data_IF_692476115458
#
_entry.id   IF_692476115458
#
_cell.length_a   1.000
_cell.length_b   1.000
_cell.length_c   1.000
_cell.angle_alpha   90.00
_cell.angle_beta   90.00
_cell.angle_gamma   90.00
#
_symmetry.space_group_name_H-M   'P 1'
#
loop_
_entity.id
_entity.type
_entity.pdbx_description
1 polymer ?
#
# COMPACT_ATOMS: atom_id res chain seq x y z
N UNK A 1 6.35 -56.46 -38.97
CA UNK A 1 5.61 -56.38 -37.81
C UNK A 1 6.51 -56.16 -36.62
N UNK A 2 7.82 -57.12 -36.51
CA UNK A 2 8.27 -57.37 -35.07
C UNK A 2 9.19 -56.22 -35.36
N UNK A 3 9.89 -55.38 -35.98
CA UNK A 3 10.49 -54.29 -35.82
C UNK A 3 9.70 -53.20 -34.85
N UNK A 4 7.91 -52.90 -35.95
CA UNK A 4 7.30 -52.09 -35.39
C UNK A 4 7.05 -52.53 -33.90
N UNK A 5 6.70 -53.52 -33.78
CA UNK A 5 6.20 -53.96 -32.38
C UNK A 5 7.20 -53.11 -31.14
N UNK A 6 8.60 -53.09 -32.09
CA UNK A 6 9.98 -52.52 -31.01
C UNK A 6 9.99 -51.65 -31.08
N UNK A 7 9.40 -50.80 -32.14
CA UNK A 7 9.11 -49.06 -31.88
C UNK A 7 8.09 -48.69 -31.03
N UNK A 8 6.59 -49.25 -31.11
CA UNK A 8 6.03 -49.12 -30.25
C UNK A 8 6.00 -49.92 -28.72
N UNK A 9 7.40 -50.31 -28.46
CA UNK A 9 7.92 -51.08 -27.02
C UNK A 9 6.79 -50.26 -25.36
N UNK A 10 7.11 -51.04 -24.77
CA UNK A 10 7.01 -50.47 -23.49
C UNK A 10 8.37 -48.94 -22.65
N UNK A 11 8.97 -49.03 -23.79
CA UNK A 11 10.01 -47.98 -23.55
C UNK A 11 9.79 -46.80 -23.76
N UNK A 12 8.76 -46.83 -25.26
CA UNK A 12 7.97 -45.50 -25.49
C UNK A 12 6.80 -45.34 -24.54
N UNK A 13 6.27 -45.78 -24.30
CA UNK A 13 4.75 -45.33 -23.14
C UNK A 13 5.22 -45.05 -21.93
N UNK A 14 6.48 -45.64 -21.60
CA UNK A 14 7.27 -45.18 -20.29
C UNK A 14 7.79 -43.96 -20.24
N UNK A 15 8.39 -43.92 -21.50
CA UNK A 15 8.57 -42.17 -21.37
C UNK A 15 7.42 -41.16 -21.63
N UNK A 16 6.42 -41.77 -22.18
CA UNK A 16 5.26 -40.57 -22.70
C UNK A 16 4.75 -40.58 -20.73
N UNK A 17 4.47 -41.35 -20.10
CA UNK A 17 4.39 -41.43 -18.55
C UNK A 17 5.09 -40.55 -18.00
N UNK A 18 6.45 -40.75 -17.99
CA UNK A 18 7.53 -40.13 -17.13
C UNK A 18 6.91 -38.62 -17.76
N UNK A 19 6.95 -38.37 -18.72
CA UNK A 19 6.89 -36.77 -18.92
C UNK A 19 6.00 -36.21 -18.77
N UNK A 20 4.39 -37.37 -18.77
CA UNK A 20 3.22 -36.42 -17.71
C UNK A 20 3.56 -36.11 -16.68
N UNK A 21 4.08 -37.43 -15.64
CA UNK A 21 4.35 -37.15 -14.53
C UNK A 21 5.27 -36.14 -13.91
N UNK A 22 6.35 -35.50 -14.86
CA UNK A 22 7.11 -34.58 -14.62
C UNK A 22 6.06 -33.56 -14.90
N UNK A 23 5.78 -33.02 -15.75
CA UNK A 23 4.93 -32.13 -16.33
C UNK A 23 3.88 -31.49 -15.12
N UNK A 24 3.24 -32.57 -14.44
CA UNK A 24 2.14 -32.42 -13.52
C UNK A 24 2.79 -31.92 -12.18
N UNK A 25 4.22 -32.39 -11.82
CA UNK A 25 4.83 -31.79 -10.87
C UNK A 25 5.39 -30.70 -11.35
N UNK A 26 6.22 -30.35 -12.20
CA UNK A 26 6.30 -28.81 -12.59
C UNK A 26 5.25 -27.73 -12.45
N UNK A 27 3.85 -28.13 -12.71
CA UNK A 27 2.83 -27.33 -12.38
C UNK A 27 2.81 -26.99 -10.84
N UNK A 28 3.09 -28.18 -9.96
CA UNK A 28 2.44 -27.73 -8.13
C UNK A 28 4.03 -27.11 -7.90
N UNK A 29 5.25 -27.47 -8.73
CA UNK A 29 6.57 -26.65 -7.83
C UNK A 29 6.54 -24.93 -8.95
N UNK A 30 5.67 -24.57 -9.69
CA UNK A 30 5.70 -23.32 -10.29
C UNK A 30 4.59 -22.90 -9.58
N UNK A 31 3.54 -22.94 -9.76
CA UNK A 31 2.84 -22.92 -8.37
C UNK A 31 3.04 -22.35 -6.87
N UNK A 32 3.99 -23.28 -6.16
CA UNK A 32 4.46 -22.39 -5.00
C UNK A 32 5.14 -21.70 -5.38
N UNK A 33 6.38 -21.74 -6.34
CA UNK A 33 7.14 -20.64 -6.17
C UNK A 33 6.76 -19.19 -6.43
N UNK A 34 5.58 -18.82 -7.69
CA UNK A 34 4.89 -18.00 -7.33
C UNK A 34 4.28 -17.26 -6.37
N UNK A 35 3.66 -18.03 -5.86
CA UNK A 35 3.01 -18.02 -4.45
C UNK A 35 4.59 -17.07 -3.47
N UNK A 36 5.28 -17.66 -3.47
CA UNK A 36 6.80 -17.50 -3.11
C UNK A 36 6.89 -16.07 -3.40
N UNK A 37 7.11 -15.97 -4.43
CA UNK A 37 7.83 -14.49 -5.12
C UNK A 37 6.91 -13.52 -4.64
N UNK A 38 5.51 -13.74 -5.01
CA UNK A 38 4.46 -12.73 -4.82
C UNK A 38 4.47 -12.29 -3.22
N UNK A 39 4.39 -13.30 -1.89
CA UNK A 39 4.34 -13.18 -0.86
C UNK A 39 5.41 -12.12 -0.11
N UNK A 40 7.02 -12.77 -0.98
CA UNK A 40 8.14 -11.76 -0.81
C UNK A 40 8.42 -10.16 -0.95
N UNK A 41 7.37 -10.00 -2.25
CA UNK A 41 7.53 -8.55 -2.81
C UNK A 41 6.17 -8.09 -1.89
N UNK A 42 5.26 -9.17 -0.98
CA UNK A 42 4.35 -8.33 -0.13
C UNK A 42 5.12 -7.53 1.25
N UNK A 43 5.98 -8.35 1.80
CA UNK A 43 6.41 -8.49 2.49
C UNK A 43 7.62 -6.88 2.33
N UNK A 44 8.08 -7.09 1.47
CA UNK A 44 9.01 -5.69 0.87
C UNK A 44 8.33 -4.56 0.94
N UNK A 45 7.07 -4.43 0.28
CA UNK A 45 6.15 -3.52 0.45
C UNK A 45 6.26 -2.85 1.77
N UNK A 46 5.38 -4.06 2.61
CA UNK A 46 5.09 -3.68 3.49
C UNK A 46 6.19 -2.52 4.58
N UNK A 47 7.38 -3.60 4.35
CA UNK A 47 8.49 -3.03 5.03
C UNK A 47 8.77 -1.43 4.59
N UNK A 48 8.81 -1.01 3.14
CA UNK A 48 9.04 0.05 2.74
C UNK A 48 8.09 1.43 3.16
N UNK A 49 6.64 -0.04 3.03
CA UNK A 49 5.19 1.86 3.25
C UNK A 49 5.72 1.87 4.83
N UNK A 50 5.70 1.32 5.84
CA UNK A 50 6.89 1.44 7.12
C UNK A 50 7.46 2.32 7.51
N UNK A 51 8.36 1.97 6.59
CA UNK A 51 9.72 3.19 6.53
C UNK A 51 9.03 4.73 6.60
N UNK A 52 8.30 4.68 5.50
CA UNK A 52 7.75 6.21 5.17
C UNK A 52 6.56 6.33 5.87
N UNK A 53 5.74 5.98 6.52
CA UNK A 53 5.17 6.22 7.68
C UNK A 53 6.12 7.22 8.93
N UNK A 54 7.24 6.35 9.42
CA UNK A 54 7.92 6.66 10.13
C UNK A 54 8.70 8.11 9.74
N UNK A 55 9.27 8.06 8.40
CA UNK A 55 10.03 9.03 8.18
C UNK A 55 8.49 10.46 7.90
N UNK A 56 7.03 10.16 7.98
CA UNK A 56 6.70 11.47 8.01
C UNK A 56 6.26 11.53 9.24
N UNK A 57 6.18 10.78 10.19
CA UNK A 57 5.80 10.68 12.03
C UNK A 57 7.10 11.58 12.40
N UNK A 58 8.12 11.51 11.63
CA UNK A 58 9.69 12.60 12.03
C UNK A 58 9.42 13.38 11.36
N UNK A 59 8.78 13.77 10.47
CA UNK A 59 9.02 15.61 10.00
C UNK A 59 7.84 16.13 10.78
N UNK A 60 6.84 15.82 11.60
CA UNK A 60 6.00 16.42 12.41
C UNK A 60 6.53 17.31 13.27
N UNK A 61 7.54 17.20 14.01
CA UNK A 61 8.56 18.34 14.83
C UNK A 61 9.20 19.51 14.09
N UNK A 62 8.91 19.44 12.66
CA UNK A 62 9.35 20.38 11.89
C UNK A 62 8.14 21.28 11.71
N UNK A 63 6.82 20.89 12.23
CA UNK A 63 5.71 22.19 11.90
C UNK A 63 5.45 22.10 13.41
N UNK A 64 5.56 21.46 14.50
CA UNK A 64 5.03 21.58 15.94
C UNK A 64 5.29 22.76 16.46
N UNK A 65 6.73 23.58 15.99
CA UNK A 65 6.77 24.72 16.98
C UNK A 65 6.14 26.05 16.20
N UNK A 66 5.14 26.34 16.69
CA UNK A 66 4.17 27.74 16.58
C UNK A 66 5.00 29.42 17.01
N UNK A 67 5.18 29.94 16.17
CA UNK A 67 5.38 31.01 16.45
C UNK A 67 4.81 32.32 17.46
N UNK A 68 6.12 32.44 18.60
CA UNK A 68 5.21 33.34 19.82
C UNK A 68 4.79 34.45 19.42
N UNK A 69 4.04 35.19 19.16
CA UNK A 69 4.37 37.12 18.87
C UNK A 69 3.88 37.32 20.26
N UNK A 70 4.80 38.96 20.70
CA UNK A 70 4.19 39.62 21.37
C UNK A 70 3.76 41.10 21.19
N UNK A 71 2.69 41.45 21.52
CA UNK A 71 2.08 42.85 21.61
C UNK A 71 1.97 43.58 22.87
N UNK A 72 2.20 44.97 22.67
CA UNK A 72 1.33 45.86 23.69
C UNK A 72 0.48 46.26 23.79
N UNK A 73 -0.39 46.11 24.56
CA UNK A 73 -1.57 47.13 24.62
C UNK A 73 -2.08 48.26 25.95
N UNK A 74 -2.35 49.14 26.06
CA UNK A 74 -2.93 49.88 27.28
C UNK A 74 -3.88 49.36 27.69
N UNK A 75 -4.18 48.97 28.90
CA UNK A 75 -5.69 48.46 29.69
C UNK A 75 -5.03 49.69 30.82
N UNK A 76 -6.79 49.95 30.80
CA UNK A 76 -7.23 51.34 31.96
C UNK A 76 -7.59 50.40 32.96
N UNK A 77 -7.21 50.24 34.40
CA UNK A 77 -7.39 49.53 35.33
C UNK A 77 -7.28 50.17 36.80
N UNK A 78 -8.74 50.39 36.83
CA UNK A 78 -9.45 50.79 38.32
C UNK A 78 -8.83 50.58 39.39
N UNK A 79 -8.01 51.59 39.76
CA UNK A 79 -7.27 51.38 41.25
C UNK A 79 -8.43 51.87 42.25
N UNK A 80 -8.71 50.86 42.97
CA UNK A 80 -9.48 51.17 44.15
C UNK A 80 -8.47 51.44 45.12
N UNK A 81 -8.33 52.82 45.85
CA UNK A 81 -7.58 53.37 46.63
C UNK A 81 -8.57 53.25 47.58
N UNK A 82 -8.02 52.08 48.67
CA UNK A 82 -8.66 51.84 49.80
C UNK A 82 -8.87 53.12 51.03
N UNK A 83 -9.61 52.93 52.10
CA UNK A 83 -9.85 53.65 53.00
C UNK A 83 -9.16 54.31 53.61
N UNK A 84 -7.76 53.99 54.00
CA UNK A 84 -6.48 54.35 54.69
C UNK A 84 -5.37 55.38 53.48
N UNK A 85 -5.48 55.72 52.78
CA UNK A 85 -4.70 56.94 51.87
C UNK A 85 -4.31 57.71 52.72
N UNK A 86 -3.21 57.78 53.49
CA UNK A 86 -2.86 58.75 54.00
C UNK A 86 -3.05 60.14 54.07
N UNK A 87 -2.52 60.34 52.49
CA UNK A 87 -2.95 61.78 52.05
C UNK A 87 -4.21 62.30 51.53
N UNK A 88 -5.43 61.62 52.63
CA UNK A 88 -6.74 62.31 52.73
C UNK A 88 -6.67 63.14 53.65
N UNK A 89 -6.52 64.43 53.84
CA UNK A 89 -6.83 65.37 54.85
C UNK A 89 -8.03 66.04 54.86
N UNK A 90 -9.36 65.04 54.23
CA UNK A 90 -10.41 65.70 54.55
C UNK A 90 -11.60 64.44 54.79
N UNK A 91 -12.24 64.45 55.71
CA UNK A 91 -12.74 63.29 55.76
C UNK A 91 -14.53 63.50 55.61
N UNK A 92 -15.16 64.42 54.61
CA UNK A 92 -16.21 64.32 53.67
C UNK A 92 -16.06 63.41 52.48
N UNK A 93 -14.68 62.90 52.11
CA UNK A 93 -14.49 61.98 50.85
C UNK A 93 -14.67 60.67 51.21
N UNK A 94 -15.70 60.38 51.49
CA UNK A 94 -16.50 58.80 52.34
C UNK A 94 -16.88 58.06 51.32
N UNK A 95 -16.24 58.59 49.73
CA UNK A 95 -16.51 57.74 48.53
C UNK A 95 -15.43 57.32 48.15
N UNK A 96 -15.48 55.57 47.63
CA UNK A 96 -14.60 55.51 47.06
C UNK A 96 -13.77 55.87 45.76
N UNK A 97 -12.75 56.73 45.29
CA UNK A 97 -12.74 57.34 44.30
C UNK A 97 -11.53 56.19 43.07
N UNK A 98 -12.64 55.80 42.54
CA UNK A 98 -12.23 54.61 41.48
C UNK A 98 -11.21 55.42 40.53
N UNK A 99 -9.85 55.36 40.96
CA UNK A 99 -8.84 55.95 39.21
C UNK A 99 -8.38 54.92 38.79
N UNK A 100 -8.98 55.49 37.29
CA UNK A 100 -8.80 54.38 36.04
C UNK A 100 -6.59 54.74 36.14
N UNK A 101 -6.35 54.34 35.97
CA UNK A 101 -4.69 54.17 35.69
C UNK A 101 -4.58 53.44 34.13
N UNK A 102 -3.87 54.32 32.98
CA UNK A 102 -3.38 53.40 31.84
C UNK A 102 -2.29 52.40 32.32
N UNK A 103 -2.35 51.13 32.43
CA UNK A 103 -1.08 50.51 32.23
C UNK A 103 -0.94 49.28 31.32
N UNK A 104 0.58 49.97 30.65
CA UNK A 104 0.76 48.95 29.41
C UNK A 104 1.03 47.45 29.91
N UNK A 105 0.83 46.92 29.02
CA UNK A 105 0.65 45.12 29.11
C UNK A 105 1.57 44.37 28.08
N UNK A 106 2.31 43.68 28.37
CA UNK A 106 2.43 43.15 27.31
C UNK A 106 2.10 41.63 27.11
N UNK A 107 1.24 41.00 25.66
CA UNK A 107 0.94 40.10 25.75
C UNK A 107 1.66 38.92 24.56
N UNK A 108 1.95 37.52 24.84
CA UNK A 108 2.09 36.98 24.20
C UNK A 108 0.86 36.18 23.56
N UNK A 109 1.02 35.91 21.98
CA UNK A 109 -0.17 35.25 21.38
C UNK A 109 0.62 34.29 20.42
N UNK A 110 -0.23 33.50 19.97
CA UNK A 110 0.10 32.52 18.68
C UNK A 110 -0.95 32.71 17.63
N UNK A 111 -0.65 33.53 16.48
CA UNK A 111 -1.66 33.73 15.78
C UNK A 111 -2.37 32.00 14.96
N UNK A 112 -3.71 31.92 15.47
CA UNK A 112 -4.51 30.73 14.87
C UNK A 112 -4.27 30.44 13.18
N UNK A 113 -4.14 31.33 12.12
CA UNK A 113 -3.65 31.22 10.80
C UNK A 113 -2.76 30.84 10.66
N UNK A 114 -1.44 31.00 11.28
CA UNK A 114 -0.17 30.40 11.26
C UNK A 114 -0.19 28.84 11.42
N UNK A 115 -1.00 28.62 12.37
CA UNK A 115 -1.41 27.32 13.20
C UNK A 115 -2.15 26.23 11.81
N UNK A 116 -2.63 27.15 11.47
CA UNK A 116 -3.96 26.55 10.37
C UNK A 116 -2.79 26.42 9.03
N UNK A 117 -2.14 26.86 8.61
CA UNK A 117 -1.01 26.97 7.30
C UNK A 117 -0.37 25.69 7.47
N UNK A 118 0.87 25.73 9.11
CA UNK A 118 1.16 24.51 9.10
C UNK A 118 0.86 23.46 9.29
N UNK A 119 -0.22 23.16 9.36
CA UNK A 119 -0.82 22.01 9.56
C UNK A 119 -1.50 21.60 7.48
N UNK A 120 -1.96 22.52 7.30
CA UNK A 120 -2.31 22.57 5.83
C UNK A 120 -0.86 22.00 4.99
N UNK A 121 0.34 22.85 5.61
CA UNK A 121 1.26 22.63 4.63
C UNK A 121 2.14 21.06 5.08
N UNK A 122 1.59 20.58 6.39
CA UNK A 122 2.32 19.09 6.87
C UNK A 122 1.14 18.31 5.69
N UNK A 123 0.11 18.18 5.99
CA UNK A 123 -0.81 17.30 5.79
C UNK A 123 -0.57 17.28 3.40
N UNK A 124 0.18 18.56 3.23
CA UNK A 124 0.51 18.47 1.68
C UNK A 124 1.35 17.85 1.62
N UNK A 125 2.62 18.11 2.53
CA UNK A 125 3.81 17.31 2.49
C UNK A 125 3.56 15.66 2.37
N UNK A 126 2.16 15.15 3.47
CA UNK A 126 2.70 13.60 3.62
C UNK A 126 1.92 13.25 2.48
N UNK A 127 0.56 14.15 2.05
CA UNK A 127 -0.13 13.44 0.51
C UNK A 127 0.61 13.17 -0.19
N UNK A 128 1.76 14.18 -0.93
CA UNK A 128 3.05 14.44 -1.58
C UNK A 128 3.53 13.08 -1.40
N UNK A 129 4.42 13.10 -0.51
CA UNK A 129 5.30 11.89 -0.27
C UNK A 129 4.78 10.48 -0.51
N UNK A 130 3.51 9.87 -0.05
CA UNK A 130 2.27 8.80 0.01
C UNK A 130 2.41 8.74 -1.43
N UNK A 131 1.95 9.89 -2.24
CA UNK A 131 1.99 9.33 -4.31
C UNK A 131 2.96 9.37 -4.75
N UNK A 132 4.22 10.12 -4.16
CA UNK A 132 5.47 9.51 -4.95
C UNK A 132 6.17 8.14 -4.18
N UNK A 133 5.49 7.62 -2.72
CA UNK A 133 6.04 6.67 -2.37
C UNK A 133 5.35 5.38 -3.26
N UNK A 134 3.53 5.88 -3.30
CA UNK A 134 2.73 4.98 -4.12
C UNK A 134 3.67 4.55 -5.79
N UNK A 135 3.94 5.54 -6.44
CA UNK A 135 4.26 5.82 -7.78
C UNK A 135 5.66 5.33 -7.80
N UNK A 136 6.56 5.36 -7.16
CA UNK A 136 7.89 4.49 -6.86
C UNK A 136 7.43 3.20 -6.63
N UNK A 137 6.56 2.87 -5.65
CA UNK A 137 6.55 0.98 -5.19
C UNK A 137 5.63 0.37 -6.55
N UNK A 138 4.45 1.28 -6.66
CA UNK A 138 3.50 0.36 -7.53
C UNK A 138 3.66 0.85 -8.92
N UNK A 139 4.85 1.64 -8.92
CA UNK A 139 5.51 1.55 -10.53
C UNK A 139 5.25 0.18 -11.59
N UNK A 140 4.92 0.46 -12.14
CA UNK A 140 4.61 -0.99 -13.53
C UNK A 140 5.99 -1.65 -13.46
N UNK A 141 6.77 -0.78 -13.64
CA UNK A 141 8.46 -0.95 -13.49
C UNK A 141 8.70 -2.09 -12.83
N UNK A 142 8.84 -1.47 -11.35
CA UNK A 142 9.01 -1.79 -10.27
C UNK A 142 8.62 -3.50 -9.88
N UNK A 143 7.12 -3.31 -10.23
CA UNK A 143 6.76 -4.94 -9.88
C UNK A 143 6.70 -5.79 -10.97
N UNK A 144 7.19 -5.24 -12.14
CA UNK A 144 6.98 -6.09 -13.50
C UNK A 144 8.89 -6.41 -13.37
N UNK A 145 9.51 -5.96 -12.83
CA UNK A 145 10.64 -6.06 -12.35
C UNK A 145 10.98 -6.94 -11.38
N UNK A 146 10.06 -7.09 -10.57
CA UNK A 146 9.98 -7.91 -9.25
C UNK A 146 9.58 -9.52 -9.89
N UNK A 147 8.42 -9.22 -10.55
CA UNK A 147 7.63 -10.43 -11.37
C UNK A 147 8.43 -10.99 -12.54
N UNK A 148 9.07 -10.47 -13.06
CA UNK A 148 10.51 -11.03 -14.05
C UNK A 148 11.42 -12.10 -13.56
N UNK A 149 11.76 -11.35 -12.52
CA UNK A 149 13.06 -11.68 -11.36
C UNK A 149 12.78 -13.46 -10.96
N UNK A 150 11.53 -12.76 -9.98
CA UNK A 150 11.20 -14.28 -9.35
C UNK A 150 10.16 -15.72 -10.44
N UNK A 151 9.91 -15.07 -11.60
CA UNK A 151 9.12 -16.03 -12.61
C UNK A 151 9.82 -16.34 -13.57
N UNK A 152 10.58 -15.78 -14.32
CA UNK A 152 10.86 -16.14 -15.27
C UNK A 152 12.05 -17.28 -15.41
N UNK A 153 12.42 -17.37 -14.58
CA UNK A 153 13.61 -18.58 -14.45
C UNK A 153 13.22 -19.37 -14.24
N UNK A 154 12.09 -20.02 -14.21
CA UNK A 154 11.36 -20.82 -14.05
C UNK A 154 11.17 -21.35 -15.02
N UNK A 155 11.23 -20.96 -15.92
CA UNK A 155 10.78 -21.25 -17.47
C UNK A 155 11.29 -21.49 -18.36
N UNK A 156 11.45 -22.35 -19.28
CA UNK A 156 12.46 -22.89 -20.17
C UNK A 156 12.79 -21.33 -21.40
N UNK A 157 13.39 -20.96 -21.99
CA UNK A 157 13.88 -20.06 -22.56
C UNK A 157 12.93 -19.90 -23.88
N UNK A 158 12.06 -21.26 -24.32
CA UNK A 158 11.05 -20.73 -25.66
C UNK A 158 9.64 -20.02 -24.74
N UNK A 159 9.82 -20.39 -23.49
CA UNK A 159 8.29 -19.92 -22.81
C UNK A 159 8.47 -18.63 -22.28
N UNK A 160 8.97 -18.20 -21.88
CA UNK A 160 9.56 -16.79 -21.50
C UNK A 160 9.31 -15.57 -22.11
N UNK A 161 8.80 -15.69 -23.40
CA UNK A 161 8.58 -14.76 -24.05
C UNK A 161 6.51 -14.35 -23.65
N UNK A 162 5.89 -15.79 -23.72
CA UNK A 162 4.60 -15.76 -23.15
C UNK A 162 4.61 -14.99 -22.03
N UNK A 163 5.13 -15.66 -20.93
CA UNK A 163 4.83 -15.27 -19.51
C UNK A 163 5.12 -13.99 -19.39
N UNK A 164 6.44 -13.27 -20.10
CA UNK A 164 6.47 -11.60 -20.57
C UNK A 164 5.36 -11.15 -20.59
N UNK A 165 4.79 -11.46 -21.59
CA UNK A 165 3.71 -10.60 -22.52
C UNK A 165 2.10 -10.92 -21.70
N UNK A 166 1.77 -12.06 -20.95
CA UNK A 166 1.26 -12.36 -19.80
C UNK A 166 1.53 -11.03 -18.71
N UNK A 167 2.76 -11.04 -18.01
CA UNK A 167 2.73 -10.04 -16.76
C UNK A 167 2.50 -8.84 -17.30
N UNK A 168 3.13 -8.30 -18.56
CA UNK A 168 3.21 -7.06 -19.12
C UNK A 168 1.65 -6.73 -19.25
N UNK A 169 0.78 -7.25 -19.80
CA UNK A 169 -0.77 -7.58 -19.94
C UNK A 169 -1.57 -6.91 -18.71
N UNK A 170 -1.18 -7.82 -17.73
CA UNK A 170 -2.08 -7.23 -16.74
C UNK A 170 -1.53 -5.70 -15.39
N UNK A 171 0.14 -6.09 -16.10
CA UNK A 171 0.74 -4.47 -14.93
C UNK A 171 -0.12 -3.24 -15.69
N UNK A 172 -0.43 -3.56 -16.79
CA UNK A 172 -0.84 -2.16 -17.47
C UNK A 172 -2.39 -1.86 -17.10
N UNK A 173 -3.08 -3.36 -16.58
CA UNK A 173 -4.21 -2.46 -16.51
C UNK A 173 -4.52 -2.18 -14.68
N UNK A 174 -2.99 -1.91 -14.02
CA UNK A 174 -2.76 -1.18 -12.34
C UNK A 174 -3.47 -0.11 -12.73
N UNK A 175 -3.90 0.54 -11.77
CA UNK A 175 -4.29 2.39 -11.69
C UNK A 175 -3.78 2.51 -10.18
N UNK A 176 -2.85 3.48 -9.85
CA UNK A 176 -2.05 3.78 -8.92
C UNK A 176 -3.12 4.65 -8.09
N UNK A 177 -4.02 4.73 -7.24
CA UNK A 177 -5.12 5.36 -6.29
C UNK A 177 -4.53 6.96 -5.62
N UNK A 178 -5.05 7.87 -5.94
CA UNK A 178 -5.11 8.76 -5.81
C UNK A 178 -5.43 9.08 -4.04
N UNK A 179 -4.56 9.85 -3.64
CA UNK A 179 -4.90 9.92 -1.98
C UNK A 179 -4.92 11.36 -2.09
N UNK A 180 -6.35 11.58 -1.62
CA UNK A 180 -7.06 12.92 -1.10
C UNK A 180 -7.28 13.24 -0.03
N UNK A 181 -6.26 14.15 0.95
CA UNK A 181 -6.63 14.43 2.51
C UNK A 181 -7.70 15.89 2.57
N UNK A 182 -8.76 15.64 3.23
CA UNK A 182 -9.55 16.24 3.64
C UNK A 182 -8.87 17.46 4.50
N UNK A 183 -8.31 18.43 3.91
CA UNK A 183 -7.95 19.78 4.45
C UNK A 183 -8.87 20.49 5.16
N UNK A 184 -9.77 20.81 5.31
CA UNK A 184 -10.89 21.42 5.96
C UNK A 184 -10.95 20.92 6.84
N UNK A 185 -11.05 19.31 7.25
CA UNK A 185 -11.10 18.39 8.78
C UNK A 185 -10.01 18.61 9.83
N UNK A 186 -9.14 19.71 8.94
CA UNK A 186 -7.85 19.74 10.08
C UNK A 186 -8.11 21.02 10.62
N UNK A 187 -8.22 21.58 9.40
CA UNK A 187 -8.80 23.34 9.63
C UNK A 187 -9.72 23.51 11.10
N UNK A 188 -10.42 22.34 10.63
CA UNK A 188 -11.48 22.20 11.77
C UNK A 188 -11.63 22.32 13.25
N UNK A 189 -10.53 21.37 13.21
CA UNK A 189 -10.27 20.90 14.62
C UNK A 189 -9.58 21.54 15.19
N UNK A 190 -8.81 23.07 14.39
CA UNK A 190 -8.24 24.51 15.16
C UNK A 190 -9.70 25.04 15.62
N UNK A 191 -10.09 25.36 14.99
CA UNK A 191 -11.16 26.17 14.58
C UNK A 191 -12.34 26.14 15.70
N UNK A 192 -12.98 24.37 15.19
CA UNK A 192 -14.14 24.37 16.02
C UNK A 192 -14.64 24.85 17.52
N UNK A 193 -13.42 24.96 18.35
CA UNK A 193 -13.34 25.21 19.26
C UNK A 193 -12.97 27.11 19.91
N UNK A 194 -12.68 28.10 18.52
CA UNK A 194 -12.50 29.07 18.76
C UNK A 194 -13.75 29.74 18.29
N UNK A 195 -15.21 29.44 17.51
CA UNK A 195 -15.86 30.32 17.28
C UNK A 195 -15.53 31.89 16.97
N UNK A 196 -16.18 32.53 16.51
CA UNK A 196 -15.69 33.68 15.66
C UNK A 196 -15.34 34.75 16.29
N UNK A 197 -15.09 34.81 17.73
CA UNK A 197 -14.30 35.11 18.66
C UNK A 197 -12.67 35.24 18.95
N UNK A 198 -11.82 36.11 18.31
CA UNK A 198 -10.76 36.08 18.73
C UNK A 198 -9.49 36.22 19.69
N UNK A 199 -10.91 36.37 20.75
CA UNK A 199 -10.91 36.37 22.38
C UNK A 199 -9.97 35.57 23.23
N UNK A 200 -9.76 34.31 22.75
CA UNK A 200 -8.73 33.04 22.97
C UNK A 200 -7.69 32.50 22.66
N UNK A 201 -7.39 33.78 22.03
CA UNK A 201 -5.74 34.35 21.03
C UNK A 201 -4.66 33.86 22.62
N UNK A 202 -5.15 34.30 23.97
CA UNK A 202 -4.68 34.55 25.03
C UNK A 202 -3.86 33.11 25.66
N UNK A 203 -4.74 31.58 25.33
CA UNK A 203 -4.56 30.17 25.71
C UNK A 203 -3.82 29.79 24.76
N UNK A 204 -1.78 30.26 24.91
CA UNK A 204 -1.04 29.63 24.09
C UNK A 204 -0.90 27.98 24.32
N UNK A 205 -1.74 27.27 25.55
CA UNK A 205 -1.23 25.88 25.47
C UNK A 205 -2.30 25.01 24.65
N UNK A 206 -3.41 25.91 25.11
CA UNK A 206 -4.60 25.28 24.28
C UNK A 206 -4.62 25.12 23.16
N UNK A 207 -4.02 26.76 22.40
CA UNK A 207 -3.54 26.78 20.46
C UNK A 207 -2.61 25.45 20.12
N UNK A 208 -1.10 25.76 21.44
CA UNK A 208 -0.42 24.17 20.72
C UNK A 208 -0.98 23.00 20.94
N UNK A 209 -1.84 22.79 21.99
CA UNK A 209 -2.33 21.74 22.29
C UNK A 209 -3.54 21.28 20.99
N UNK A 210 -4.10 21.76 20.35
CA UNK A 210 -5.13 21.80 19.10
C UNK A 210 -4.07 21.66 17.80
N UNK A 211 -3.18 22.40 17.91
CA UNK A 211 -2.42 22.39 16.54
C UNK A 211 -1.83 20.95 16.81
N UNK A 212 -1.00 20.38 18.01
CA UNK A 212 -0.28 19.04 17.88
C UNK A 212 -1.79 17.84 17.97
N UNK A 213 -3.02 18.12 18.41
CA UNK A 213 -4.46 16.63 17.54
C UNK A 213 -4.28 17.12 16.39
N UNK A 214 -3.92 17.97 15.48
CA UNK A 214 -4.78 18.25 14.51
C UNK A 214 -3.53 17.54 13.37
N UNK A 215 -1.90 17.91 13.76
CA UNK A 215 -1.06 17.23 13.33
C UNK A 215 -0.56 15.71 13.36
N UNK A 216 -1.73 15.41 14.84
CA UNK A 216 -1.29 13.88 15.20
C UNK A 216 -2.68 12.90 14.05
N UNK A 217 -3.67 13.88 14.05
CA UNK A 217 -4.54 13.51 13.25
C UNK A 217 -4.28 13.71 11.82
N UNK A 218 -3.07 13.97 11.13
CA UNK A 218 -2.31 13.83 9.17
C UNK A 218 -2.29 12.84 9.51
N UNK A 219 -1.06 12.56 10.66
CA UNK A 219 -0.55 11.09 10.51
C UNK A 219 -1.59 9.88 10.78
N UNK A 220 -2.56 9.82 11.45
CA UNK A 220 -3.51 8.90 11.53
C UNK A 220 -4.33 8.80 9.99
N UNK A 221 -4.71 9.83 9.56
CA UNK A 221 -4.92 10.02 8.25
C UNK A 221 -4.03 9.24 7.16
N UNK A 222 -2.93 9.73 7.30
CA UNK A 222 -1.80 9.00 6.67
C UNK A 222 -1.24 7.71 7.01
N UNK A 223 -1.06 6.91 7.77
CA UNK A 223 -1.65 5.65 8.21
C UNK A 223 -2.62 4.72 7.36
N UNK A 224 -4.11 5.57 7.74
CA UNK A 224 -4.70 4.77 6.57
C UNK A 224 -4.55 4.60 5.68
N UNK A 225 -4.67 6.05 4.80
CA UNK A 225 -4.43 6.12 3.55
C UNK A 225 -3.36 4.98 2.97
N UNK A 226 -1.90 4.86 3.52
CA UNK A 226 -0.79 3.74 3.67
C UNK A 226 -1.65 2.52 3.41
N UNK A 227 -2.84 2.03 4.98
CA UNK A 227 -3.17 0.79 4.74
C UNK A 227 -3.64 0.31 3.02
N UNK A 228 -4.77 1.52 2.81
CA UNK A 228 -5.97 1.46 2.07
C UNK A 228 -4.83 1.13 0.38
N UNK A 229 -3.71 1.84 -0.23
CA UNK A 229 -3.02 1.57 -0.65
C UNK A 229 -2.37 0.15 -0.36
N UNK A 230 -1.79 -0.41 0.25
CA UNK A 230 -1.45 -1.89 1.04
C UNK A 230 -2.43 -3.15 0.30
N UNK A 231 -3.47 -2.69 1.12
CA UNK A 231 -4.87 -3.36 0.42
C UNK A 231 -5.16 -3.24 -0.78
N UNK A 232 -5.04 -1.93 -1.43
CA UNK A 232 -5.43 -2.19 -3.49
C UNK A 232 -4.13 -3.03 -3.89
N UNK A 233 -2.61 -2.68 -3.50
CA UNK A 233 -1.68 -3.64 -4.26
C UNK A 233 -1.45 -5.06 -4.08
N UNK A 234 -2.02 -5.70 -2.61
CA UNK A 234 -2.12 -6.29 -2.12
C UNK A 234 -3.48 -7.67 -3.28
N UNK A 235 -4.22 -6.86 -3.07
CA UNK A 235 -5.18 -7.27 -4.53
C UNK A 235 -5.09 -7.36 -5.61
N UNK A 236 -4.27 -6.31 -6.24
CA UNK A 236 -3.69 -6.65 -7.40
C UNK A 236 -2.82 -7.78 -7.56
N UNK A 237 -1.92 -7.88 -6.25
CA UNK A 237 -0.78 -8.74 -6.89
C UNK A 237 -1.41 -10.36 -6.65
N UNK A 238 -2.69 -10.24 -5.35
CA UNK A 238 -3.51 -11.84 -5.93
C UNK A 238 -4.09 -12.13 -6.86
N UNK A 239 -4.37 -10.74 -8.34
CA UNK A 239 -5.80 -11.08 -9.06
C UNK A 239 -4.04 -11.47 -10.07
N UNK A 240 -2.50 -11.50 -10.21
CA UNK A 240 -1.80 -11.26 -11.02
C UNK A 240 -1.26 -12.76 -10.85
N UNK A 241 -1.14 -12.78 -9.38
CA UNK A 241 -0.74 -14.81 -9.25
C UNK A 241 -1.85 -15.75 -9.42
N UNK A 242 -2.80 -14.91 -9.56
CA UNK A 242 -4.13 -16.26 -9.48
C UNK A 242 -4.15 -16.39 -11.37
N UNK A 243 -4.28 -14.63 -12.11
CA UNK A 243 -4.39 -15.10 -13.61
C UNK A 243 -3.01 -15.82 -14.08
N UNK A 244 -1.97 -15.54 -13.57
CA UNK A 244 -0.65 -16.23 -14.15
C UNK A 244 -0.42 -17.99 -13.76
N UNK A 245 -0.91 -18.32 -12.80
CA UNK A 245 -1.01 -19.75 -12.25
C UNK A 245 -1.93 -20.62 -13.44
N UNK A 246 -3.27 -19.32 -13.46
CA UNK A 246 -4.69 -20.16 -14.56
C UNK A 246 -3.93 -20.46 -15.92
N UNK A 247 -3.21 -19.16 -16.48
CA UNK A 247 -3.11 -19.31 -18.00
C UNK A 247 -1.72 -20.44 -18.01
N UNK A 248 -0.77 -20.85 -16.92
CA UNK A 248 -0.14 -21.77 -16.93
C UNK A 248 -0.64 -22.95 -16.69
N UNK A 249 -1.33 -23.33 -15.99
CA UNK A 249 -2.32 -24.49 -15.55
C UNK A 249 -2.96 -25.16 -17.12
N UNK A 250 -3.23 -24.35 -18.16
CA UNK A 250 -4.40 -24.51 -19.09
C UNK A 250 -3.43 -24.57 -20.07
N UNK A 251 -1.98 -23.82 -20.20
CA UNK A 251 -1.32 -24.13 -21.14
C UNK A 251 -0.66 -25.50 -21.08
N UNK A 252 -0.10 -26.04 -19.95
CA UNK A 252 0.47 -27.15 -19.72
C UNK A 252 -0.65 -28.22 -19.79
N UNK A 253 -1.78 -27.80 -19.29
CA UNK A 253 -2.90 -28.72 -18.94
C UNK A 253 -3.50 -29.68 -20.85
N UNK A 254 -3.30 -28.38 -21.75
CA UNK A 254 -3.55 -28.81 -22.96
C UNK A 254 -2.20 -29.40 -23.24
N UNK A 255 -1.04 -29.56 -23.03
CA UNK A 255 -0.16 -30.29 -23.55
C UNK A 255 -0.10 -31.81 -22.68
N UNK A 256 -0.93 -31.46 -21.43
CA UNK A 256 -0.88 -33.27 -20.78
C UNK A 256 -2.15 -33.77 -21.61
N UNK A 257 -2.79 -33.38 -22.16
CA UNK A 257 -4.00 -33.85 -22.79
C UNK A 257 -3.70 -34.34 -24.26
N UNK A 258 -3.08 -33.47 -24.73
CA UNK A 258 -2.18 -33.70 -25.86
C UNK A 258 -1.32 -35.20 -26.14
N UNK A 259 -0.61 -35.51 -24.78
CA UNK A 259 0.33 -36.69 -24.13
C UNK A 259 -0.52 -37.67 -24.04
N UNK A 260 -1.35 -37.46 -23.31
CA UNK A 260 -3.06 -38.46 -22.79
C UNK A 260 -3.48 -39.49 -24.15
N UNK A 261 -3.45 -38.38 -24.94
CA UNK A 261 -4.16 -38.97 -26.36
C UNK A 261 -3.20 -39.80 -27.38
N UNK A 262 -1.80 -38.93 -27.32
CA UNK A 262 -1.10 -39.81 -27.62
C UNK A 262 -0.50 -41.13 -26.96
N UNK A 263 -0.69 -40.86 -25.90
CA UNK A 263 -0.53 -42.61 -25.22
C UNK A 263 -1.73 -43.45 -25.43
N UNK A 264 -2.94 -42.86 -25.40
CA UNK A 264 -4.07 -43.62 -26.19
C UNK A 264 -3.91 -44.24 -27.20
N UNK A 265 -3.74 -43.70 -28.49
CA UNK A 265 -3.36 -43.90 -29.59
C UNK A 265 -2.48 -44.74 -29.65
N UNK A 266 -1.46 -45.08 -28.80
CA UNK A 266 -0.09 -46.01 -29.28
C UNK A 266 -0.55 -47.58 -28.48
N UNK A 267 -1.17 -47.15 -26.86
CA UNK A 267 -1.98 -48.59 -26.97
C UNK A 267 -2.92 -48.95 -27.53
N UNK A 268 -3.83 -47.69 -28.24
CA UNK A 268 -4.53 -48.82 -29.33
C UNK A 268 -3.90 -49.56 -30.60
N UNK A 269 -3.23 -48.85 -30.84
CA UNK A 269 -2.47 -49.21 -31.87
C UNK A 269 -1.58 -50.54 -31.58
N UNK A 270 -0.87 -50.76 -30.62
CA UNK A 270 -0.21 -52.20 -29.98
C UNK A 270 -1.29 -53.16 -29.70
N UNK A 271 -2.50 -52.63 -29.55
CA UNK A 271 -3.82 -53.50 -29.57
C UNK A 271 -4.23 -54.06 -30.55
N UNK A 272 -4.30 -53.24 -31.57
CA UNK A 272 -4.71 -54.08 -32.75
C UNK A 272 -3.58 -54.39 -33.80
N UNK A 273 -2.33 -54.36 -33.55
CA UNK A 273 -1.22 -55.14 -33.94
C UNK A 273 -1.10 -56.39 -33.55
N UNK A 274 -1.68 -56.48 -31.91
CA UNK A 274 -1.64 -57.94 -31.37
C UNK A 274 -2.41 -58.56 -31.53
N UNK A 275 -3.95 -57.88 -32.08
CA UNK A 275 -4.71 -58.29 -32.43
C UNK A 275 -4.44 -59.74 -34.02
N UNK A 276 -3.80 -58.44 -35.41
CA UNK A 276 -2.99 -58.79 -36.23
C UNK A 276 -2.05 -60.03 -36.13
N UNK A 277 -1.55 -60.03 -35.70
CA UNK A 277 -0.06 -60.86 -35.08
C UNK A 277 -1.13 -62.53 -34.86
N UNK A 278 -2.34 -62.37 -33.96
CA UNK A 278 -2.78 -63.34 -33.37
C UNK A 278 -3.69 -64.11 -34.20
N UNK A 279 -4.05 -63.25 -35.21
CA UNK A 279 -5.19 -63.48 -36.41
C UNK A 279 -3.91 -64.03 -37.42
N UNK A 280 -2.84 -64.15 -38.12
CA UNK A 280 -1.58 -64.48 -38.39
C UNK A 280 -1.27 -65.78 -37.96
N UNK A 281 -1.04 -65.76 -36.99
CA UNK A 281 -0.22 -67.06 -36.25
C UNK A 281 -1.53 -68.16 -36.11
N UNK A 282 -2.77 -67.65 -35.98
CA UNK A 282 -4.32 -68.90 -36.51
C UNK A 282 -3.97 -69.44 -37.75
N UNK A 283 -3.69 -68.52 -38.55
CA UNK A 283 -3.92 -68.70 -40.43
C UNK A 283 -2.61 -69.38 -40.31
N UNK A 284 -1.34 -69.60 -39.91
CA UNK A 284 -0.51 -70.56 -40.09
C UNK A 284 -0.48 -71.47 -39.74
N UNK A 285 -0.75 -71.71 -38.67
CA UNK A 285 -1.32 -73.15 -37.58
C UNK A 285 -2.28 -74.28 -38.43
N UNK A 286 -3.31 -73.71 -39.44
CA UNK A 286 -4.46 -73.80 -40.20
C UNK A 286 -4.15 -74.60 -41.93
N UNK A 287 -2.32 -73.93 -41.66
CA UNK A 287 -1.81 -74.59 -43.20
C UNK A 287 -0.77 -75.75 -42.77
#
# INVERSE_FOLDING_TARGET
>A
FEERKFELSDVGMKDVESKINNLQGKISDLSSEIKNSVRTERENFDKKLKDEISKISNTKDRYSSLQKQSRSYEEEVDIDRGWFDSDRKSWWKIWSHTETKTVRRNETFINIQDSIEQIISFAQDAAERIERTSERLISKNVIKKAMRNGIIDLFELEDRPKVVSVIDNYIQKISIPQIQFDVNKYRDIVLSKYGSSYSQERDINFIEGLHNKALLTVIEDTEKAFTDVKGKLNSVLEEIERNIVNELKEGIEGDLKNLKDQLENQKESIRTTELGIGEVDVCLKMM
#
